data_IF_026506348754
#
_entry.id   IF_026506348754
#
_cell.length_a   1.000
_cell.length_b   1.000
_cell.length_c   1.000
_cell.angle_alpha   90.00
_cell.angle_beta   90.00
_cell.angle_gamma   90.00
#
_symmetry.space_group_name_H-M   'P 1'
#
loop_
_entity.id
_entity.type
_entity.pdbx_description
1 polymer ?
#
# COMPACT_ATOMS: atom_id res chain seq x y z
N UNK A 1 17.78 -23.25 -60.41
CA UNK A 1 17.49 -21.37 -60.01
C UNK A 1 17.99 -21.66 -58.51
N UNK A 2 19.22 -20.64 -58.32
CA UNK A 2 19.75 -21.02 -56.70
C UNK A 2 19.65 -19.57 -56.08
N UNK A 3 18.45 -19.89 -54.93
CA UNK A 3 17.86 -18.56 -54.03
C UNK A 3 19.56 -18.42 -52.86
N UNK A 4 19.93 -17.36 -53.18
CA UNK A 4 20.36 -16.70 -51.85
C UNK A 4 20.27 -16.14 -50.95
N UNK A 5 19.65 -16.81 -49.83
CA UNK A 5 18.85 -16.21 -48.36
C UNK A 5 20.17 -15.23 -48.14
N UNK A 6 19.82 -14.03 -47.95
CA UNK A 6 21.29 -12.72 -47.31
C UNK A 6 20.72 -13.23 -46.02
N UNK A 7 21.98 -14.04 -45.18
CA UNK A 7 22.30 -14.03 -43.75
C UNK A 7 22.29 -12.68 -43.02
N UNK A 8 21.13 -12.65 -41.82
CA UNK A 8 21.11 -11.35 -41.42
C UNK A 8 22.15 -11.91 -40.43
N UNK A 9 23.19 -10.63 -40.68
CA UNK A 9 24.58 -10.72 -39.19
C UNK A 9 23.89 -10.76 -37.73
N UNK A 10 24.18 -11.37 -37.06
CA UNK A 10 23.27 -11.84 -35.42
C UNK A 10 24.15 -10.58 -34.57
N UNK A 11 23.63 -10.00 -34.16
CA UNK A 11 24.07 -8.39 -33.02
C UNK A 11 24.81 -9.23 -32.16
N UNK A 12 26.07 -9.52 -32.12
CA UNK A 12 26.91 -10.17 -30.62
C UNK A 12 27.35 -8.82 -30.27
N UNK A 13 28.01 -8.69 -28.65
CA UNK A 13 28.27 -7.59 -28.04
C UNK A 13 29.81 -7.36 -28.64
N UNK A 14 30.51 -8.21 -29.05
CA UNK A 14 32.18 -7.91 -29.55
C UNK A 14 31.81 -7.14 -31.05
N UNK A 15 30.71 -6.85 -31.81
CA UNK A 15 30.66 -6.48 -33.04
C UNK A 15 29.52 -5.44 -32.76
N UNK A 16 29.03 -4.43 -31.47
CA UNK A 16 28.51 -3.43 -31.14
C UNK A 16 28.98 -2.08 -31.71
N UNK A 17 30.10 -2.06 -31.59
CA UNK A 17 30.90 -0.56 -31.49
C UNK A 17 30.86 -0.72 -33.37
N UNK A 18 30.94 -1.45 -33.92
CA UNK A 18 31.13 -1.94 -35.66
C UNK A 18 29.31 -1.48 -36.37
N UNK A 19 28.82 -1.78 -35.54
CA UNK A 19 26.89 -2.38 -36.28
C UNK A 19 26.57 -0.61 -35.96
N UNK A 20 27.17 0.27 -34.83
CA UNK A 20 26.74 1.64 -34.77
C UNK A 20 27.29 2.24 -35.57
N UNK A 21 28.61 2.37 -35.49
CA UNK A 21 29.57 3.05 -36.78
C UNK A 21 28.96 3.11 -38.24
N UNK A 22 28.88 1.83 -38.36
CA UNK A 22 28.00 1.51 -40.00
C UNK A 22 26.48 2.01 -39.95
N UNK A 23 25.93 2.09 -38.96
CA UNK A 23 24.51 2.52 -39.11
C UNK A 23 24.18 3.64 -38.21
N UNK A 24 24.80 4.88 -38.60
CA UNK A 24 24.62 5.94 -37.65
C UNK A 24 23.09 6.10 -37.09
N UNK A 25 22.56 6.29 -38.56
CA UNK A 25 21.09 7.16 -38.36
C UNK A 25 19.91 5.87 -37.31
N UNK A 26 20.20 4.73 -37.84
CA UNK A 26 19.32 3.89 -37.54
C UNK A 26 19.41 3.48 -35.80
N UNK A 27 20.69 3.87 -35.38
CA UNK A 27 20.86 3.59 -34.31
C UNK A 27 20.82 4.79 -33.44
N UNK A 28 20.75 5.85 -34.06
CA UNK A 28 20.25 7.12 -32.98
C UNK A 28 18.67 6.70 -33.11
N UNK A 29 17.99 6.43 -34.17
CA UNK A 29 16.71 6.05 -34.06
C UNK A 29 16.41 5.30 -33.29
N UNK A 30 16.65 3.99 -32.80
CA UNK A 30 16.47 3.01 -31.55
C UNK A 30 16.77 3.83 -30.39
N UNK A 31 18.13 4.38 -30.05
CA UNK A 31 18.14 5.79 -28.81
C UNK A 31 17.26 6.17 -28.66
N UNK A 32 16.83 7.05 -29.91
CA UNK A 32 15.74 8.02 -29.40
C UNK A 32 14.37 7.32 -29.11
N UNK A 33 13.89 6.10 -29.85
CA UNK A 33 12.88 5.82 -29.24
C UNK A 33 12.46 5.07 -27.96
N UNK A 34 13.85 4.79 -27.49
CA UNK A 34 13.71 4.15 -26.16
C UNK A 34 14.03 4.94 -25.25
N UNK A 35 15.00 6.79 -25.39
CA UNK A 35 14.56 7.87 -24.63
C UNK A 35 12.75 8.15 -24.03
N UNK A 36 12.31 7.73 -25.30
CA UNK A 36 11.05 8.24 -25.29
C UNK A 36 10.37 7.53 -24.64
N UNK A 37 10.22 5.86 -24.66
CA UNK A 37 9.37 4.80 -23.61
C UNK A 37 10.03 5.07 -22.34
N UNK A 38 11.24 5.58 -22.08
CA UNK A 38 11.98 5.77 -20.37
C UNK A 38 10.95 7.10 -20.13
N UNK A 39 11.30 8.04 -20.80
CA UNK A 39 10.38 9.32 -20.69
C UNK A 39 8.51 9.11 -20.25
N UNK A 40 8.09 8.08 -21.50
CA UNK A 40 6.38 8.32 -21.11
C UNK A 40 6.34 7.16 -19.90
N UNK A 41 7.23 6.14 -19.14
CA UNK A 41 7.08 5.12 -18.19
C UNK A 41 7.81 5.60 -16.58
N UNK A 42 8.57 6.58 -16.95
CA UNK A 42 9.20 6.96 -15.83
C UNK A 42 9.37 8.89 -15.25
N UNK A 43 8.27 9.28 -16.31
CA UNK A 43 7.50 11.00 -15.78
C UNK A 43 7.28 10.91 -14.41
N UNK A 44 6.73 12.05 -14.11
CA UNK A 44 5.85 12.25 -13.40
C UNK A 44 4.11 11.71 -13.40
N UNK A 45 4.13 12.07 -14.55
CA UNK A 45 2.46 11.66 -14.86
C UNK A 45 2.30 10.18 -15.81
N UNK A 46 3.65 9.67 -15.63
CA UNK A 46 3.77 8.68 -16.53
C UNK A 46 3.00 7.22 -15.87
N UNK A 47 3.42 6.05 -16.44
CA UNK A 47 2.57 5.05 -16.14
C UNK A 47 2.73 4.18 -14.81
N UNK A 48 4.36 4.29 -13.95
CA UNK A 48 4.52 4.08 -12.75
C UNK A 48 3.83 5.04 -11.97
N UNK A 49 4.09 6.03 -12.11
CA UNK A 49 2.80 7.11 -10.91
C UNK A 49 1.63 7.04 -11.21
N UNK A 50 1.13 6.60 -12.27
CA UNK A 50 -0.78 6.50 -11.98
C UNK A 50 -0.68 5.04 -11.00
N UNK A 51 0.21 4.23 -11.68
CA UNK A 51 -0.37 2.57 -10.67
C UNK A 51 -0.11 2.77 -9.01
N UNK A 52 1.49 3.67 -9.18
CA UNK A 52 1.39 4.09 -7.50
C UNK A 52 0.26 4.77 -6.77
N UNK A 53 -0.09 5.48 -7.49
CA UNK A 53 -1.61 6.79 -7.21
C UNK A 53 -2.62 5.38 -6.93
N UNK A 54 -3.19 4.56 -7.53
CA UNK A 54 -4.02 4.07 -7.62
C UNK A 54 -4.14 2.69 -6.69
N UNK A 55 -3.02 2.25 -6.28
CA UNK A 55 -2.38 1.91 -4.97
C UNK A 55 -2.56 2.80 -3.42
N UNK A 56 -2.48 3.55 -3.59
CA UNK A 56 -2.26 4.88 -2.67
C UNK A 56 -3.77 5.33 -2.18
N UNK A 57 -4.61 4.85 -3.45
CA UNK A 57 -5.91 5.46 -3.22
C UNK A 57 -6.40 4.01 -2.65
N UNK A 58 -6.27 2.83 -2.84
CA UNK A 58 -6.71 1.83 -2.60
C UNK A 58 -6.74 1.54 -0.78
N UNK A 59 -5.42 2.19 -0.57
CA UNK A 59 -4.89 1.98 0.69
C UNK A 59 -5.56 2.74 1.93
N UNK A 60 -6.05 4.49 1.27
CA UNK A 60 -6.64 5.38 1.74
C UNK A 60 -7.73 4.78 2.29
N UNK A 61 -8.59 4.28 1.34
CA UNK A 61 -10.17 3.84 1.22
C UNK A 61 -10.25 3.10 2.42
N UNK A 62 -9.38 1.93 2.47
CA UNK A 62 -9.50 0.95 3.33
C UNK A 62 -9.28 1.45 4.44
N UNK A 63 -8.23 2.30 4.94
CA UNK A 63 -8.22 2.63 5.65
C UNK A 63 -9.31 3.42 6.37
N UNK A 64 -10.02 4.47 5.87
CA UNK A 64 -11.43 4.88 5.90
C UNK A 64 -12.38 3.76 6.17
N UNK A 65 -12.40 3.11 5.63
CA UNK A 65 -13.24 1.64 5.53
C UNK A 65 -13.19 1.63 7.27
N UNK A 66 -11.83 0.49 7.40
CA UNK A 66 -11.91 0.21 8.90
C UNK A 66 -11.82 1.35 9.99
N UNK A 67 -11.64 2.58 9.51
CA UNK A 67 -12.02 4.03 10.23
C UNK A 67 -13.28 3.92 10.93
N UNK A 68 -14.58 4.08 10.21
CA UNK A 68 -15.60 4.18 10.04
C UNK A 68 -16.17 2.61 10.49
N UNK A 69 -15.55 1.91 10.55
CA UNK A 69 -16.73 0.66 11.33
C UNK A 69 -16.25 0.81 12.85
N UNK A 70 -14.47 1.24 12.95
CA UNK A 70 -14.29 1.06 14.62
C UNK A 70 -15.43 2.49 15.31
N UNK A 71 -15.73 3.21 14.49
CA UNK A 71 -16.26 4.51 14.73
C UNK A 71 -17.65 4.36 15.49
N UNK A 72 -18.12 3.40 13.96
CA UNK A 72 -18.97 2.97 14.80
C UNK A 72 -19.39 1.70 16.04
N UNK A 73 -18.34 0.88 15.70
CA UNK A 73 -17.94 0.01 17.59
C UNK A 73 -18.31 0.59 18.58
N UNK A 74 -17.46 1.97 18.17
CA UNK A 74 -17.10 2.43 19.78
C UNK A 74 -18.63 3.43 19.81
N UNK A 75 -19.37 4.12 19.01
CA UNK A 75 -20.80 5.07 18.94
C UNK A 75 -21.62 3.63 19.51
N UNK A 76 -21.44 2.61 19.29
CA UNK A 76 -22.68 1.42 19.56
C UNK A 76 -22.42 1.28 20.76
N UNK A 77 -21.06 0.92 22.04
CA UNK A 77 -20.35 1.28 23.32
C UNK A 77 -21.26 2.28 23.51
N UNK A 78 -20.56 3.36 23.43
CA UNK A 78 -21.19 4.74 24.31
C UNK A 78 -22.63 4.52 24.19
N UNK A 79 -23.22 4.19 23.28
CA UNK A 79 -24.64 4.30 23.54
C UNK A 79 -25.18 2.55 24.25
N UNK A 80 -24.37 1.83 24.50
CA UNK A 80 -24.77 1.03 25.58
C UNK A 80 -24.25 1.25 27.10
N UNK A 81 -23.74 2.20 27.15
CA UNK A 81 -23.04 2.51 28.54
C UNK A 81 -23.85 4.06 28.79
N UNK A 82 -24.18 4.95 27.84
CA UNK A 82 -24.93 5.98 28.01
C UNK A 82 -26.53 5.28 28.53
N UNK A 83 -27.28 4.35 27.73
CA UNK A 83 -28.35 4.41 27.79
C UNK A 83 -28.87 3.37 29.03
N UNK A 84 -27.45 3.00 29.88
CA UNK A 84 -28.52 1.62 31.00
C UNK A 84 -27.32 2.06 32.04
N UNK A 85 -27.74 3.00 32.97
CA UNK A 85 -26.75 3.06 34.46
C UNK A 85 -26.22 1.81 34.98
N UNK A 86 -26.68 0.67 34.57
CA UNK A 86 -26.64 -0.57 35.26
C UNK A 86 -24.74 -1.09 34.51
N UNK A 87 -24.96 -0.68 33.24
CA UNK A 87 -23.98 -1.05 32.49
C UNK A 87 -22.74 0.04 32.39
N UNK A 88 -23.34 0.94 33.20
CA UNK A 88 -21.80 2.00 33.52
C UNK A 88 -21.51 1.86 35.18
N UNK A 89 -22.26 1.23 35.94
CA UNK A 89 -21.96 0.47 37.33
C UNK A 89 -21.38 -0.73 37.02
N UNK A 90 -21.35 -1.68 35.53
CA UNK A 90 -20.61 -2.66 36.27
C UNK A 90 -19.42 -2.39 35.36
N UNK A 91 -19.23 -1.81 34.82
CA UNK A 91 -17.49 -1.14 34.11
C UNK A 91 -16.86 -0.40 34.91
N UNK A 92 -18.08 0.31 35.66
CA UNK A 92 -17.35 1.34 36.70
C UNK A 92 -16.34 0.02 37.72
N UNK A 93 -17.17 -1.02 37.98
CA UNK A 93 -16.82 -2.34 39.17
C UNK A 93 -15.48 -2.99 38.67
N UNK A 94 -15.92 -3.53 37.50
CA UNK A 94 -15.20 -4.57 36.99
C UNK A 94 -14.10 -4.19 36.05
N UNK A 95 -13.99 -2.82 35.34
CA UNK A 95 -12.22 -2.30 34.67
C UNK A 95 -11.59 -1.64 35.93
N UNK A 96 -12.44 -0.85 36.83
CA UNK A 96 -12.10 0.34 37.26
C UNK A 96 -11.61 0.08 38.87
N UNK A 97 -12.97 -0.56 39.79
CA UNK A 97 -12.62 -1.33 40.57
C UNK A 97 -13.57 -0.44 41.55
N UNK A 98 -14.10 0.72 41.27
CA UNK A 98 -14.50 1.34 41.75
C UNK A 98 -15.97 0.66 42.41
N UNK A 99 -15.85 1.46 43.58
CA UNK A 99 -17.15 0.99 45.15
C UNK A 99 -17.77 2.44 45.06
N UNK A 100 -18.91 2.23 45.59
CA UNK A 100 -19.82 3.15 46.24
C UNK A 100 -19.24 3.56 47.99
N UNK A 101 -19.68 5.19 48.10
CA UNK A 101 -19.55 5.14 49.40
C UNK A 101 -19.64 4.33 50.66
N UNK A 102 -20.60 3.83 50.48
CA UNK A 102 -21.05 2.78 51.50
C UNK A 102 -20.91 1.16 51.44
N UNK A 103 -19.68 1.20 50.76
CA UNK A 103 -19.22 -0.03 49.85
C UNK A 103 -17.79 -0.68 50.95
N UNK A 104 -17.57 -1.30 51.25
CA UNK A 104 -16.21 -1.58 52.07
C UNK A 104 -15.51 -2.95 51.11
N UNK A 105 -14.16 -2.96 50.09
CA UNK A 105 -13.57 -3.71 49.48
C UNK A 105 -12.46 -4.69 50.37
N UNK A 106 -12.38 -6.13 50.42
CA UNK A 106 -12.23 -6.73 50.98
C UNK A 106 -10.38 -7.30 49.45
N UNK A 107 -9.47 -7.34 49.88
CA UNK A 107 -8.46 -7.63 49.36
C UNK A 107 -7.79 -8.86 50.24
N UNK A 108 -7.97 -10.48 48.94
CA UNK A 108 -7.89 -11.45 49.54
C UNK A 108 -5.96 -11.70 49.21
N UNK A 109 -4.80 -11.74 50.61
CA UNK A 109 -3.77 -11.89 50.29
C UNK A 109 -3.71 -13.39 50.72
N UNK A 110 -2.76 -14.27 49.92
CA UNK A 110 -2.28 -15.81 49.84
C UNK A 110 -1.74 -15.58 51.16
N UNK A 111 -2.02 -16.63 52.24
CA UNK A 111 -1.32 -17.34 53.32
C UNK A 111 -0.05 -18.14 53.10
N UNK A 112 1.07 -17.83 53.40
CA UNK A 112 2.06 -18.02 52.93
C UNK A 112 2.41 -19.39 53.48
#
# INVERSE_FOLDING_TARGET
>A
MKFYRKIRKQVSPENLAETVRENKKGTAIVLAALLLILYVLFNNNGVVARIRLEMEKTEALERIRVAEEEQKRLKDQSKALDGDPKAVEKVAREKYGMVRENEKVYKVVPKK
#
